data_IF_040254816572
#
_entry.id   IF_040254816572
#
_cell.length_a   1.000
_cell.length_b   1.000
_cell.length_c   1.000
_cell.angle_alpha   90.00
_cell.angle_beta   90.00
_cell.angle_gamma   90.00
#
_symmetry.space_group_name_H-M   'P 1'
#
loop_
_entity.id
_entity.type
_entity.pdbx_description
1 polymer ?
#
# COMPACT_ATOMS: atom_id res chain seq x y z
N UNK A 1 2.99 -9.73 -28.40
CA UNK A 1 2.19 -9.73 -27.27
C UNK A 1 1.00 -9.49 -27.67
N UNK A 2 -0.17 -9.30 -27.43
CA UNK A 2 -1.43 -9.17 -27.64
C UNK A 2 -1.73 -7.76 -26.56
N UNK A 3 -3.01 -7.38 -26.70
CA UNK A 3 -3.18 -6.01 -25.79
C UNK A 3 -4.01 -6.93 -24.83
N UNK A 4 -4.26 -7.55 -24.71
CA UNK A 4 -4.53 -8.83 -23.28
C UNK A 4 -3.49 -8.93 -22.63
N UNK A 5 -2.38 -9.93 -23.03
CA UNK A 5 -1.09 -10.44 -22.35
C UNK A 5 -0.63 -8.57 -21.82
N UNK A 6 0.11 -7.49 -22.53
CA UNK A 6 -0.17 -6.07 -22.09
C UNK A 6 -0.96 -5.67 -20.66
N UNK A 7 -1.99 -6.20 -20.97
CA UNK A 7 -2.83 -5.43 -19.93
C UNK A 7 -3.23 -6.67 -18.22
N UNK A 8 -2.26 -7.81 -18.87
CA UNK A 8 -2.21 -8.93 -17.38
C UNK A 8 -0.68 -8.54 -17.07
N UNK A 9 0.22 -7.80 -17.55
CA UNK A 9 1.62 -7.70 -17.02
C UNK A 9 1.60 -6.35 -16.42
N UNK A 10 0.64 -5.47 -17.15
CA UNK A 10 0.30 -3.87 -16.35
C UNK A 10 0.08 -4.04 -14.84
N UNK A 11 -0.88 -5.27 -14.96
CA UNK A 11 -1.81 -5.41 -13.89
C UNK A 11 -1.37 -6.43 -12.41
N UNK A 12 -0.25 -7.12 -12.84
CA UNK A 12 0.62 -7.48 -12.15
C UNK A 12 1.46 -7.06 -11.72
N UNK A 13 2.51 -5.98 -12.64
CA UNK A 13 3.22 -5.14 -11.65
C UNK A 13 2.52 -3.92 -11.08
N UNK A 14 1.49 -3.74 -11.26
CA UNK A 14 0.26 -2.66 -10.05
C UNK A 14 0.31 -3.66 -9.08
N UNK A 15 -0.08 -4.62 -8.62
CA UNK A 15 -0.12 -5.50 -7.94
C UNK A 15 1.21 -5.69 -6.80
N UNK A 16 1.94 -5.86 -7.28
CA UNK A 16 3.46 -6.22 -6.86
C UNK A 16 3.61 -4.53 -6.12
N UNK A 17 3.98 -3.44 -6.98
CA UNK A 17 4.33 -2.28 -6.34
C UNK A 17 2.94 -1.56 -5.20
N UNK A 18 1.86 -2.35 -5.35
CA UNK A 18 0.40 -1.98 -4.11
C UNK A 18 0.86 -3.34 -2.90
N UNK A 19 1.73 -3.98 -3.27
CA UNK A 19 2.12 -5.39 -1.57
C UNK A 19 3.25 -4.43 -1.20
N UNK A 20 4.30 -3.93 -1.95
CA UNK A 20 5.17 -3.30 -1.50
C UNK A 20 5.03 -1.85 -0.82
N UNK A 21 4.30 -0.92 -0.63
CA UNK A 21 3.83 -0.32 -0.51
C UNK A 21 2.76 0.00 0.80
N UNK A 22 1.98 -1.25 0.88
CA UNK A 22 1.23 -2.22 1.95
C UNK A 22 2.54 -2.00 3.05
N UNK A 23 3.33 -3.05 2.73
CA UNK A 23 4.32 -3.35 3.43
C UNK A 23 5.29 -1.74 3.94
N UNK A 24 6.00 -1.06 3.03
CA UNK A 24 6.46 0.06 3.50
C UNK A 24 5.58 1.14 4.78
N UNK A 25 4.66 0.98 4.15
CA UNK A 25 3.45 2.12 5.22
C UNK A 25 3.18 1.22 6.48
N UNK A 26 2.98 -0.18 6.41
CA UNK A 26 2.85 -0.70 7.33
C UNK A 26 4.17 -0.84 8.34
N UNK A 27 5.09 -0.65 8.20
CA UNK A 27 6.60 -0.52 8.73
C UNK A 27 6.55 0.89 9.37
N UNK A 28 6.33 2.36 8.71
CA UNK A 28 6.35 3.06 8.87
C UNK A 28 5.15 3.46 10.09
N UNK A 29 4.20 2.68 9.97
CA UNK A 29 3.25 2.95 10.94
C UNK A 29 3.68 2.59 12.81
N UNK A 30 4.19 1.37 12.29
CA UNK A 30 4.96 0.78 12.98
C UNK A 30 6.19 1.50 14.06
N UNK A 31 6.79 2.25 13.31
CA UNK A 31 7.58 3.03 13.41
C UNK A 31 7.43 4.02 14.91
N UNK A 32 6.37 4.57 14.27
CA UNK A 32 5.52 5.82 15.25
C UNK A 32 5.02 5.32 16.58
N UNK A 33 4.81 3.80 16.76
CA UNK A 33 4.74 3.15 18.01
C UNK A 33 5.75 2.88 18.84
N UNK A 34 6.96 2.29 18.19
CA UNK A 34 8.34 2.47 18.81
C UNK A 34 8.64 3.77 19.03
N UNK A 35 8.62 4.67 18.86
CA UNK A 35 9.24 6.02 19.20
C UNK A 35 8.06 7.25 19.38
N UNK A 36 6.99 7.15 20.29
CA UNK A 36 5.93 7.54 20.91
C UNK A 36 6.64 9.17 21.11
N UNK A 37 7.61 9.28 21.43
CA UNK A 37 8.10 11.03 21.90
C UNK A 37 8.91 11.32 20.72
N UNK A 38 9.27 10.71 19.92
CA UNK A 38 9.50 11.87 18.71
C UNK A 38 8.31 12.80 18.10
N UNK A 39 9.13 14.23 18.39
CA UNK A 39 8.05 15.03 17.67
C UNK A 39 7.52 15.15 16.21
N UNK A 40 6.79 13.98 15.87
CA UNK A 40 6.15 14.21 14.77
C UNK A 40 5.09 15.39 14.85
N UNK A 41 5.70 16.40 14.14
CA UNK A 41 4.51 17.63 14.14
C UNK A 41 3.49 17.65 13.13
N UNK A 42 3.26 16.43 12.83
CA UNK A 42 1.81 15.92 12.09
C UNK A 42 0.81 15.28 12.50
N UNK A 43 -0.09 16.42 13.13
CA UNK A 43 -1.50 16.14 13.88
C UNK A 43 -1.60 14.23 13.65
N UNK A 44 -1.10 13.50 14.46
CA UNK A 44 -1.26 11.97 14.02
C UNK A 44 -0.81 11.04 12.54
N UNK A 45 0.78 11.32 12.88
CA UNK A 45 1.20 10.18 11.49
C UNK A 45 0.67 8.80 11.49
N UNK A 46 0.70 8.01 12.47
CA UNK A 46 0.38 6.69 12.55
C UNK A 46 -0.92 6.13 12.00
N UNK A 47 -1.92 7.52 12.11
CA UNK A 47 -3.33 7.29 11.77
C UNK A 47 -3.51 7.53 10.38
N UNK A 48 -2.66 8.54 9.84
CA UNK A 48 -2.63 8.90 8.78
C UNK A 48 -2.06 7.88 7.47
N UNK A 49 -0.91 7.16 7.99
CA UNK A 49 -0.39 6.27 7.97
C UNK A 49 -1.13 4.93 7.66
N UNK A 50 -1.93 4.42 8.60
CA UNK A 50 -2.51 3.30 8.43
C UNK A 50 -3.83 3.12 7.87
N UNK A 51 -4.44 4.46 8.00
CA UNK A 51 -5.80 5.15 6.70
C UNK A 51 -4.79 4.87 4.91
N UNK A 52 -3.89 5.10 4.72
CA UNK A 52 -3.38 4.84 3.46
C UNK A 52 -3.08 3.51 3.59
N UNK A 53 -2.69 2.90 4.55
CA UNK A 53 -2.55 1.00 4.23
C UNK A 53 -3.48 0.62 3.93
N UNK A 54 -4.55 0.84 4.71
CA UNK A 54 -5.94 0.38 4.28
C UNK A 54 -6.63 0.42 3.06
N UNK A 55 -6.34 1.84 2.49
CA UNK A 55 -6.53 2.14 1.29
C UNK A 55 -6.02 1.68 0.00
N UNK A 56 -4.32 1.25 0.25
CA UNK A 56 -3.71 0.06 -0.63
C UNK A 56 -4.28 -0.82 -1.04
N UNK A 57 -4.27 -1.58 0.58
CA UNK A 57 -4.83 -2.54 0.67
C UNK A 57 -6.20 -3.19 -0.04
N UNK A 58 -7.17 -2.32 -0.17
CA UNK A 58 -8.33 -1.97 -0.96
C UNK A 58 -8.11 -2.01 -2.31
N UNK A 59 -7.59 -0.88 -2.48
CA UNK A 59 -6.87 -1.30 -4.19
C UNK A 59 -6.22 -3.18 -4.79
N UNK A 60 -5.37 -3.04 -4.09
CA UNK A 60 -4.42 -4.42 -4.26
C UNK A 60 -5.55 -5.79 -4.67
N UNK A 61 -6.87 -5.49 -3.76
CA UNK A 61 -7.69 -6.52 -3.49
C UNK A 61 -8.54 -6.65 -4.87
N UNK A 62 -9.15 -5.08 -5.52
CA UNK A 62 -9.71 -4.91 -6.61
C UNK A 62 -9.25 -5.60 -7.24
N UNK A 63 -7.37 -5.22 -7.64
CA UNK A 63 -6.80 -5.35 -8.82
C UNK A 63 -6.98 -7.48 -8.86
N UNK A 64 -6.68 -7.67 -7.72
CA UNK A 64 -6.53 -9.43 -7.70
C UNK A 64 -7.83 -9.77 -8.40
N UNK A 65 -9.18 -9.57 -7.82
CA UNK A 65 -10.32 -9.53 -7.92
C UNK A 65 -10.93 -9.91 -9.78
N UNK A 66 -10.05 -8.72 -10.32
CA UNK A 66 -10.39 -8.26 -11.65
C UNK A 66 -9.41 -9.79 -12.32
N UNK A 67 -8.60 -10.58 -12.26
CA UNK A 67 -7.75 -11.29 -12.45
C UNK A 67 -8.67 -12.70 -12.42
N UNK A 68 -9.51 -12.91 -11.95
CA UNK A 68 -10.51 -14.21 -11.78
C UNK A 68 -11.74 -13.61 -12.61
#
# INVERSE_FOLDING_TARGET
MTIIERRAEMRQTAIKALLDAEEALTALAMSYELQPNEKTSACHPQTSTLSTTSQVRKLRRVLEKLRR
#
